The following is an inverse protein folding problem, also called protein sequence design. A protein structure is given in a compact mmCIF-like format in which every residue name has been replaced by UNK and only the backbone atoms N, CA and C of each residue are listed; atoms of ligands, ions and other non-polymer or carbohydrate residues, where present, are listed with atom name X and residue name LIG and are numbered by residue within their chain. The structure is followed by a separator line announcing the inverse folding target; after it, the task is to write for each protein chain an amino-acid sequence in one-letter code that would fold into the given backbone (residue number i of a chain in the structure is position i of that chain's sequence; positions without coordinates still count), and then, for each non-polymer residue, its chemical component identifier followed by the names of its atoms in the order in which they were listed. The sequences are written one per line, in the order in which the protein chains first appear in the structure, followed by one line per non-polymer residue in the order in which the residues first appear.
data_IF_836317756922
#
_entry.id   IF_836317756922
#
_cell.length_a   1.000
_cell.length_b   1.000
_cell.length_c   1.000
_cell.angle_alpha   90.00
_cell.angle_beta   90.00
_cell.angle_gamma   90.00
#
_symmetry.space_group_name_H-M   'P 1'
#
loop_
_entity.id
_entity.type
_entity.pdbx_description
1 polymer ?
#
# COMPACT_ATOMS: atom_id res chain seq x y z
N UNK A 1 40.02 -22.60 14.39
CA UNK A 1 41.15 -22.55 13.51
C UNK A 1 41.82 -21.07 13.85
N UNK A 2 43.19 -20.90 13.90
CA UNK A 2 43.95 -20.09 14.25
C UNK A 2 43.25 -18.49 12.99
N UNK A 3 42.94 -17.58 13.78
CA UNK A 3 42.68 -15.89 13.41
C UNK A 3 43.74 -15.37 12.66
N UNK A 4 43.53 -15.56 11.25
CA UNK A 4 44.35 -14.34 10.53
C UNK A 4 44.71 -13.08 10.73
N UNK A 5 44.87 -12.50 11.53
CA UNK A 5 44.95 -10.63 11.53
C UNK A 5 45.02 -10.30 10.29
N UNK A 6 44.05 -9.45 10.36
CA UNK A 6 43.75 -8.78 9.09
C UNK A 6 44.71 -6.90 8.87
N UNK A 7 45.53 -6.83 7.87
CA UNK A 7 45.84 -5.42 8.47
C UNK A 7 45.72 -4.96 6.88
N UNK A 8 46.56 -3.62 6.80
CA UNK A 8 45.86 -3.07 5.57
C UNK A 8 46.44 -3.46 4.47
N UNK A 9 48.30 -3.90 4.76
CA UNK A 9 48.48 -5.16 2.93
C UNK A 9 47.47 -6.14 2.93
N UNK A 10 46.48 -6.44 3.46
CA UNK A 10 45.61 -7.30 3.33
C UNK A 10 44.17 -7.50 2.50
N UNK A 11 44.30 -5.77 2.72
CA UNK A 11 43.10 -4.98 1.97
C UNK A 11 43.15 -4.84 0.90
N UNK A 12 42.53 -4.69 -0.52
CA UNK A 12 42.49 -4.91 -1.65
C UNK A 12 40.94 -3.68 -1.85
N UNK A 13 41.24 -2.52 -2.33
CA UNK A 13 39.64 -1.81 -2.80
C UNK A 13 39.75 -1.71 -4.67
N UNK A 14 38.72 -1.95 -4.93
CA UNK A 14 38.30 -1.66 -6.52
C UNK A 14 37.29 -1.15 -6.89
N UNK A 15 37.53 0.19 -7.72
CA UNK A 15 38.04 0.99 -8.47
C UNK A 15 39.24 1.20 -7.95
N UNK A 16 39.43 2.03 -6.94
CA UNK A 16 40.26 2.67 -6.06
C UNK A 16 42.41 2.16 -5.66
N UNK A 17 43.12 2.34 -6.59
CA UNK A 17 43.85 2.25 -6.01
C UNK A 17 44.46 3.12 -5.07
N UNK A 18 44.31 2.77 -3.53
CA UNK A 18 44.47 3.73 -2.70
C UNK A 18 45.70 2.75 -1.51
N UNK A 19 46.55 4.03 -0.82
CA UNK A 19 47.14 3.21 0.04
C UNK A 19 45.41 3.25 1.25
N UNK A 20 45.02 2.70 2.03
CA UNK A 20 44.12 2.59 2.96
C UNK A 20 44.62 2.76 4.15
N UNK A 21 43.93 3.90 4.91
CA UNK A 21 44.50 4.27 5.86
C UNK A 21 43.63 4.29 7.09
N UNK A 22 42.11 3.89 6.47
CA UNK A 22 40.48 3.69 8.18
C UNK A 22 39.82 3.12 6.77
N UNK A 23 39.32 2.43 7.41
CA UNK A 23 38.71 0.90 7.13
C UNK A 23 37.35 1.08 8.37
N UNK A 24 36.25 1.42 7.74
CA UNK A 24 34.86 1.22 8.83
C UNK A 24 34.24 0.47 8.28
N UNK A 25 33.78 -0.49 8.71
CA UNK A 25 32.18 -1.49 7.62
C UNK A 25 31.35 -1.63 8.81
N UNK A 26 29.95 -1.20 9.09
CA UNK A 26 29.08 -1.36 9.57
C UNK A 26 27.66 -2.37 9.21
N UNK A 27 27.52 -3.35 9.87
CA UNK A 27 26.38 -4.12 9.12
C UNK A 27 25.18 -4.31 10.47
N UNK A 28 24.36 -3.96 9.81
CA UNK A 28 22.81 -4.03 11.03
C UNK A 28 21.99 -4.75 10.48
N UNK A 29 21.08 -5.30 10.91
CA UNK A 29 19.77 -6.00 10.47
C UNK A 29 18.82 -4.81 9.75
N UNK A 30 17.98 -4.93 9.12
CA UNK A 30 17.23 -3.99 8.12
C UNK A 30 18.08 -2.42 7.83
N UNK A 31 19.16 -2.58 7.95
CA UNK A 31 19.93 -1.59 7.25
C UNK A 31 20.86 -2.08 5.82
N UNK A 32 21.17 -1.21 5.09
CA UNK A 32 22.28 -1.45 4.62
C UNK A 32 23.98 -1.54 5.11
N UNK A 33 24.40 -2.24 4.22
CA UNK A 33 25.74 -2.27 5.09
C UNK A 33 26.52 -1.09 4.26
N UNK A 34 27.18 -0.64 5.41
CA UNK A 34 28.20 0.38 5.05
C UNK A 34 29.02 0.47 5.58
N UNK A 35 29.95 0.90 4.40
CA UNK A 35 31.38 1.22 4.50
C UNK A 35 32.13 2.27 4.36
N UNK A 36 33.14 2.66 4.55
CA UNK A 36 33.92 4.43 4.60
C UNK A 36 35.05 3.88 5.00
N UNK A 37 35.77 4.52 3.98
CA UNK A 37 37.53 4.10 3.84
C UNK A 37 38.00 5.83 4.02
N UNK A 38 38.96 5.02 4.12
CA UNK A 38 40.17 6.73 3.76
C UNK A 38 41.21 5.88 3.46
N UNK A 39 41.89 6.72 2.06
CA UNK A 39 43.18 6.43 1.63
C UNK A 39 44.30 7.41 1.13
N UNK A 40 45.23 7.53 1.21
CA UNK A 40 46.51 8.01 0.10
C UNK A 40 46.45 7.56 -1.02
N UNK A 41 46.88 8.60 -2.06
CA UNK A 41 46.31 8.23 -3.30
C UNK A 41 47.12 10.02 -4.29
N UNK A 42 47.99 9.47 -4.95
CA UNK A 42 49.02 9.96 -5.95
C UNK A 42 48.29 11.09 -6.40
N UNK A 43 49.19 12.14 -6.68
CA UNK A 43 48.73 13.70 -6.71
C UNK A 43 48.06 13.44 -7.86
N UNK A 44 48.77 12.52 -9.33
CA UNK A 44 48.49 12.41 -10.68
C UNK A 44 47.02 11.96 -10.83
N UNK A 45 46.47 10.95 -9.58
CA UNK A 45 45.65 9.85 -10.06
C UNK A 45 44.39 10.73 -9.07
N UNK A 46 44.22 12.01 -8.41
CA UNK A 46 43.10 12.73 -7.42
C UNK A 46 42.28 12.76 -8.07
N UNK A 47 42.52 13.76 -8.94
CA UNK A 47 41.28 13.97 -9.89
C UNK A 47 40.30 12.71 -10.52
N UNK A 48 41.16 12.25 -10.93
CA UNK A 48 40.60 10.83 -12.37
C UNK A 48 39.63 10.11 -11.23
N UNK A 49 39.88 9.61 -9.67
CA UNK A 49 38.41 9.19 -9.15
C UNK A 49 37.84 9.59 -8.81
N UNK A 50 37.61 11.05 -8.78
CA UNK A 50 36.12 11.77 -8.33
C UNK A 50 35.94 11.47 -10.12
N UNK A 51 36.27 12.00 -11.30
CA UNK A 51 35.66 11.89 -12.25
C UNK A 51 35.20 10.85 -13.15
N UNK A 52 35.80 9.67 -12.85
CA UNK A 52 35.67 8.05 -12.95
C UNK A 52 34.45 7.88 -11.95
N UNK A 53 34.42 8.20 -11.08
CA UNK A 53 33.00 7.57 -10.19
C UNK A 53 31.74 8.59 -10.41
N UNK A 54 30.75 7.47 -11.41
CA UNK A 54 29.85 8.30 -11.69
C UNK A 54 28.43 6.91 -10.76
N UNK A 55 27.25 7.15 -11.32
CA UNK A 55 25.84 6.94 -10.74
C UNK A 55 26.25 5.25 -10.86
N UNK A 56 26.05 4.78 -9.32
CA UNK A 56 26.17 3.17 -8.96
C UNK A 56 27.54 2.46 -9.22
N UNK A 57 28.55 3.03 -9.46
CA UNK A 57 29.85 3.01 -9.54
C UNK A 57 30.43 1.88 -8.12
N UNK A 58 30.63 0.22 -9.05
CA UNK A 58 30.59 -0.61 -7.63
C UNK A 58 31.99 -0.36 -7.08
N UNK A 59 31.72 -0.61 -5.63
CA UNK A 59 32.93 -0.95 -5.12
C UNK A 59 32.85 -2.30 -4.24
N UNK A 60 34.11 -3.05 -4.61
CA UNK A 60 34.55 -4.42 -3.64
C UNK A 60 35.65 -3.96 -2.81
N UNK A 61 35.48 -4.11 -1.50
CA UNK A 61 36.69 -4.75 -0.54
C UNK A 61 37.09 -5.94 -0.41
N UNK A 62 37.99 -6.81 -1.43
CA UNK A 62 38.65 -7.72 -0.72
C UNK A 62 39.79 -8.07 0.22
N UNK A 63 40.21 -9.12 1.05
CA UNK A 63 40.50 -9.81 1.93
C UNK A 63 41.58 -10.60 1.31
N UNK A 64 42.83 -10.27 0.92
CA UNK A 64 43.80 -11.26 -0.45
C UNK A 64 44.02 -12.58 1.09
N UNK A 65 43.52 -13.44 0.56
CA UNK A 65 43.94 -15.22 1.22
C UNK A 65 45.08 -15.29 1.01
N UNK A 66 45.80 -16.57 1.91
CA UNK A 66 46.78 -16.99 1.99
C UNK A 66 46.73 -18.05 0.69
N UNK A 67 45.66 -18.62 0.33
CA UNK A 67 45.85 -19.34 -0.67
C UNK A 67 44.71 -19.20 -1.67
N UNK A 68 45.59 -18.37 -2.90
CA UNK A 68 44.77 -17.84 -4.30
C UNK A 68 43.27 -17.16 -4.90
N UNK A 69 42.52 -17.46 -4.01
CA UNK A 69 41.23 -16.57 -3.94
C UNK A 69 41.56 -15.22 -3.13
N UNK A 70 40.97 -13.89 -3.83
CA UNK A 70 40.31 -13.31 -2.53
C UNK A 70 38.87 -13.57 -2.08
N UNK A 71 39.11 -13.04 -0.72
CA UNK A 71 37.55 -13.36 -0.06
C UNK A 71 37.18 -12.09 -0.28
N UNK A 72 36.06 -11.74 -0.49
CA UNK A 72 35.37 -10.50 -0.74
C UNK A 72 34.47 -10.29 1.12
N UNK A 73 35.01 -8.98 1.33
CA UNK A 73 34.48 -8.42 2.85
C UNK A 73 33.21 -7.63 2.49
N UNK A 74 33.43 -6.78 1.53
CA UNK A 74 32.39 -6.25 0.81
C UNK A 74 32.11 -5.93 -0.30
N UNK A 75 30.12 -5.98 -0.93
CA UNK A 75 30.57 -5.54 -2.36
C UNK A 75 29.12 -4.24 -2.64
N UNK A 76 29.15 -3.15 -2.76
CA UNK A 76 28.10 -2.07 -2.51
C UNK A 76 28.82 -1.45 -4.14
N UNK A 77 27.44 0.28 -3.83
CA UNK A 77 28.13 0.84 -4.80
C UNK A 77 28.41 2.27 -4.07
N UNK A 78 29.25 3.00 -4.32
CA UNK A 78 29.91 4.36 -4.30
C UNK A 78 28.71 5.34 -3.68
N UNK A 79 28.49 5.82 -2.42
CA UNK A 79 27.64 6.70 -2.42
C UNK A 79 28.22 8.06 -2.11
N UNK A 80 29.12 8.54 -1.50
CA UNK A 80 30.10 9.49 -1.66
C UNK A 80 31.74 9.58 -1.70
N UNK A 81 31.82 10.14 -2.54
CA UNK A 81 33.49 10.33 -2.64
C UNK A 81 34.33 11.69 -2.24
N UNK A 82 35.29 11.92 -1.75
CA UNK A 82 35.45 12.89 -1.93
C UNK A 82 37.22 13.48 -1.44
N UNK A 83 37.55 14.05 -2.04
CA UNK A 83 39.38 14.09 -2.31
C UNK A 83 39.65 15.46 -0.88
N UNK A 84 40.67 15.43 -0.29
CA UNK A 84 41.50 16.13 0.87
C UNK A 84 42.84 16.15 0.63
N UNK A 85 43.49 17.38 0.42
CA UNK A 85 44.51 17.67 0.94
C UNK A 85 44.98 18.64 2.16
N UNK A 86 46.13 17.48 2.37
CA UNK A 86 46.65 18.32 3.87
C UNK A 86 48.61 18.10 3.57
N UNK A 87 49.45 19.05 3.91
CA UNK A 87 50.31 19.44 3.63
C UNK A 87 50.79 18.90 2.24
N UNK A 88 50.62 18.69 1.09
CA UNK A 88 50.56 18.32 -0.06
C UNK A 88 50.47 16.77 -0.15
N UNK A 89 49.49 16.10 0.79
CA UNK A 89 49.18 14.59 0.46
C UNK A 89 47.52 14.44 0.42
N UNK A 90 47.44 13.89 -0.84
CA UNK A 90 45.86 13.59 -1.31
C UNK A 90 45.36 12.34 -0.38
N UNK A 91 44.11 12.44 0.24
CA UNK A 91 43.45 11.61 0.58
C UNK A 91 41.66 11.57 0.07
N UNK A 92 41.90 10.44 -0.29
CA UNK A 92 40.53 9.78 -0.74
C UNK A 92 39.63 9.14 0.02
N UNK A 93 38.22 10.32 0.82
CA UNK A 93 37.06 9.94 1.44
C UNK A 93 36.31 9.40 1.10
N UNK A 94 35.43 7.95 1.06
CA UNK A 94 34.63 7.16 0.43
C UNK A 94 33.35 6.98 0.83
N UNK A 95 32.63 6.55 1.26
CA UNK A 95 30.87 6.12 1.85
C UNK A 95 30.46 4.68 0.19
N UNK A 96 30.18 3.92 0.53
CA UNK A 96 29.47 2.85 0.47
C UNK A 96 28.29 2.14 0.86
N UNK A 97 27.46 1.82 0.26
CA UNK A 97 26.35 1.09 0.66
C UNK A 97 26.35 -0.20 -0.23
N UNK A 98 25.58 -1.40 0.55
CA UNK A 98 25.41 -2.65 -0.19
C UNK A 98 24.34 -2.43 -1.38
N UNK A 99 24.56 -3.31 -2.47
CA UNK A 99 23.74 -3.29 -3.42
C UNK A 99 22.32 -2.97 -3.58
N UNK A 100 21.44 -3.80 -2.30
CA UNK A 100 20.15 -3.79 -1.31
C UNK A 100 19.72 -1.78 -1.26
N UNK A 101 20.62 -1.15 -1.32
CA UNK A 101 20.73 0.23 -1.21
C UNK A 101 19.79 0.57 -2.77
N UNK A 102 19.87 0.32 -4.04
CA UNK A 102 19.69 0.25 -5.02
C UNK A 102 17.61 0.28 -5.00
N UNK A 103 17.07 -0.36 -4.00
CA UNK A 103 15.79 -0.79 -3.64
C UNK A 103 15.19 0.80 -2.71
N UNK A 104 16.32 1.39 -1.67
CA UNK A 104 15.79 2.57 -0.85
C UNK A 104 15.76 3.77 -1.47
N UNK A 105 15.75 4.16 -2.85
CA UNK A 105 16.12 5.16 -3.36
C UNK A 105 14.98 5.98 -4.03
N UNK A 106 14.14 6.00 -4.41
CA UNK A 106 12.60 6.40 -5.01
C UNK A 106 11.32 5.52 -4.39
N UNK A 107 10.30 6.86 -3.94
CA UNK A 107 9.43 5.89 -3.42
C UNK A 107 8.26 5.69 -4.47
N UNK A 108 7.02 4.47 -4.06
CA UNK A 108 6.85 3.93 -4.97
C UNK A 108 5.57 4.02 -4.11
N UNK A 109 4.05 4.39 -5.15
CA UNK A 109 2.83 3.26 -4.58
C UNK A 109 2.40 2.59 -5.85
N UNK A 110 1.59 1.30 -4.97
CA UNK A 110 1.26 0.44 -5.68
C UNK A 110 0.20 -0.35 -4.65
N UNK A 111 -0.70 -1.51 -5.25
CA UNK A 111 -1.14 -1.96 -4.09
C UNK A 111 -1.34 -3.73 -4.61
N UNK A 112 -1.51 -4.56 -3.38
CA UNK A 112 -1.26 -6.23 -3.49
C UNK A 112 -3.08 -6.43 -3.06
N UNK A 113 -3.76 -6.71 -3.99
CA UNK A 113 -4.91 -7.12 -3.47
C UNK A 113 -5.74 -8.22 -3.68
N UNK A 114 -4.97 -9.11 -4.19
CA UNK A 114 -4.77 -10.58 -4.44
C UNK A 114 -4.65 -11.14 -2.82
N UNK A 115 -5.78 -11.53 -1.85
CA UNK A 115 -5.41 -11.83 -0.47
C UNK A 115 -4.65 -12.86 -0.62
N UNK A 116 -5.02 -13.76 -1.71
CA UNK A 116 -4.54 -15.39 -1.85
C UNK A 116 -2.93 -15.42 -2.17
N UNK A 117 -2.21 -14.52 -3.03
CA UNK A 117 -0.90 -13.81 -3.35
C UNK A 117 0.07 -14.31 -2.28
N UNK A 118 1.11 -15.45 -2.29
CA UNK A 118 2.17 -15.51 -1.41
C UNK A 118 2.91 -14.10 -0.65
N UNK A 119 3.69 -14.16 0.48
CA UNK A 119 4.72 -13.33 0.56
C UNK A 119 5.72 -13.32 -0.73
N UNK A 120 6.33 -14.46 -0.98
CA UNK A 120 6.93 -14.77 -1.61
C UNK A 120 7.01 -14.13 -3.46
N UNK A 121 5.75 -13.85 -4.00
CA UNK A 121 5.17 -13.82 -5.12
C UNK A 121 5.43 -12.18 -4.94
N UNK A 122 4.73 -11.85 -3.66
CA UNK A 122 5.01 -10.03 -3.37
C UNK A 122 6.07 -9.93 -3.83
N UNK A 123 7.35 -10.53 -2.94
CA UNK A 123 8.49 -9.60 -2.78
C UNK A 123 9.31 -9.99 -3.99
N UNK A 124 8.97 -10.65 -5.06
CA UNK A 124 9.31 -11.63 -6.66
C UNK A 124 8.84 -10.12 -7.37
N UNK A 125 7.60 -9.83 -7.28
CA UNK A 125 6.85 -8.82 -7.91
C UNK A 125 7.50 -7.03 -7.45
N UNK A 126 8.12 -6.69 -5.94
CA UNK A 126 8.83 -5.92 -6.02
C UNK A 126 10.19 -5.70 -6.29
N UNK A 127 11.14 -7.20 -6.02
CA UNK A 127 11.96 -6.70 -6.96
C UNK A 127 12.96 -7.09 -8.11
N UNK A 128 11.87 -7.70 -9.26
CA UNK A 128 11.52 -7.67 -10.25
C UNK A 128 12.52 -6.81 -11.29
N UNK A 129 12.16 -5.74 -11.06
CA UNK A 129 13.10 -4.56 -12.17
C UNK A 129 14.56 -4.32 -11.35
N UNK A 130 15.04 -4.96 -10.68
CA UNK A 130 16.60 -4.67 -9.82
C UNK A 130 17.47 -5.84 -10.89
N UNK A 131 18.22 -5.58 -11.66
CA UNK A 131 18.93 -6.98 -12.03
C UNK A 131 19.10 -7.53 -11.70
N UNK A 132 19.14 -8.72 -11.54
CA UNK A 132 19.93 -10.32 -10.75
C UNK A 132 19.49 -9.78 -8.74
N UNK A 133 18.58 -9.04 -8.86
CA UNK A 133 18.06 -8.67 -7.20
C UNK A 133 17.55 -10.67 -7.42
N UNK A 134 17.36 -10.91 -5.52
CA UNK A 134 16.98 -12.04 -5.13
C UNK A 134 17.10 -12.05 -3.50
N UNK A 135 15.58 -12.55 -3.62
CA UNK A 135 15.22 -13.19 -1.71
C UNK A 135 15.84 -14.08 -1.44
N UNK A 136 16.25 -14.89 -0.35
CA UNK A 136 16.28 -15.77 0.37
C UNK A 136 15.41 -15.68 1.23
N UNK A 137 14.20 -16.31 1.12
CA UNK A 137 13.01 -16.55 2.38
C UNK A 137 13.16 -18.06 3.43
N UNK A 138 12.91 -17.37 4.42
CA UNK A 138 13.45 -18.45 5.60
C UNK A 138 12.55 -19.00 6.40
N UNK A 139 11.39 -17.61 6.16
CA UNK A 139 10.51 -17.35 7.28
C UNK A 139 8.88 -17.51 6.79
N UNK A 140 8.86 -17.08 5.41
CA UNK A 140 7.07 -17.18 4.84
C UNK A 140 6.54 -18.52 5.00
N UNK A 141 7.50 -19.42 4.41
CA UNK A 141 6.94 -20.98 3.87
C UNK A 141 6.00 -21.10 3.05
N UNK A 142 5.63 -20.13 2.26
CA UNK A 142 4.75 -20.05 1.37
C UNK A 142 3.36 -19.36 1.83
N UNK A 143 3.25 -18.91 3.17
CA UNK A 143 1.98 -18.16 3.54
C UNK A 143 1.53 -17.02 2.71
N UNK A 144 0.36 -17.12 2.86
CA UNK A 144 -0.07 -15.93 2.05
C UNK A 144 -0.15 -14.69 2.77
N UNK A 145 -0.62 -13.43 1.92
CA UNK A 145 -0.70 -12.38 2.42
C UNK A 145 -1.95 -12.11 3.31
N UNK A 146 -2.87 -12.58 3.39
CA UNK A 146 -4.33 -12.82 3.65
C UNK A 146 -5.39 -11.55 3.77
N UNK A 147 -5.31 -10.83 3.25
CA UNK A 147 -5.46 -8.90 3.37
C UNK A 147 -4.81 -8.32 2.38
N UNK A 148 -5.69 -7.31 2.07
CA UNK A 148 -5.28 -6.13 1.29
C UNK A 148 -3.84 -5.69 2.03
N UNK A 149 -3.03 -4.99 0.86
CA UNK A 149 -1.86 -4.12 1.52
C UNK A 149 -1.39 -3.77 0.27
N UNK A 150 -1.14 -2.21 0.66
CA UNK A 150 -0.58 -1.29 -0.37
C UNK A 150 0.93 -0.58 0.04
N UNK A 151 2.05 -0.70 -0.93
CA UNK A 151 2.76 -0.25 -0.60
C UNK A 151 2.54 1.48 -1.15
N UNK A 152 2.40 2.78 0.52
CA UNK A 152 1.83 4.09 -0.10
C UNK A 152 3.53 4.94 -0.08
N UNK A 153 4.15 5.63 -0.95
CA UNK A 153 5.01 6.76 -0.80
C UNK A 153 6.47 6.05 0.64
N UNK A 154 6.82 4.58 0.12
CA UNK A 154 7.32 3.96 0.59
C UNK A 154 8.45 3.31 -0.55
N UNK A 155 9.90 3.67 -0.34
CA UNK A 155 10.49 2.74 -1.31
C UNK A 155 10.26 1.44 -1.01
N UNK A 156 10.60 0.61 -2.08
CA UNK A 156 10.88 -1.20 -1.78
C UNK A 156 11.44 -1.81 -0.98
N UNK A 157 12.80 -0.81 -0.14
CA UNK A 157 12.98 -1.53 1.20
C UNK A 157 12.25 -0.92 2.46
N UNK A 158 11.71 0.11 2.55
CA UNK A 158 10.91 0.62 3.85
C UNK A 158 9.64 -0.45 3.14
N UNK A 159 9.10 -0.93 2.42
CA UNK A 159 8.30 -1.64 2.11
C UNK A 159 8.16 -3.33 2.36
N UNK A 160 9.57 -3.70 1.83
CA UNK A 160 10.19 -5.06 2.23
C UNK A 160 9.94 -5.46 3.68
N UNK A 161 11.17 -4.45 4.21
CA UNK A 161 10.88 -4.31 5.72
C UNK A 161 10.05 -4.59 6.62
N UNK A 162 8.92 -3.74 6.43
CA UNK A 162 7.64 -3.87 6.34
C UNK A 162 7.24 -5.43 6.07
N UNK A 163 7.19 -6.18 5.27
CA UNK A 163 6.75 -7.27 5.20
C UNK A 163 7.14 -8.25 6.15
N UNK A 164 8.63 -8.07 6.15
CA UNK A 164 9.18 -8.80 7.25
C UNK A 164 8.81 -8.72 8.53
N UNK A 165 8.38 -7.82 8.85
CA UNK A 165 7.82 -7.57 10.38
C UNK A 165 6.67 -7.80 10.50
N UNK A 166 5.67 -8.69 9.85
CA UNK A 166 4.65 -8.97 9.88
C UNK A 166 4.87 -10.88 10.19
N UNK A 167 6.31 -11.06 10.02
CA UNK A 167 6.83 -12.54 10.50
C UNK A 167 7.92 -11.79 11.97
N UNK A 168 7.75 -10.98 12.76
CA UNK A 168 8.65 -10.45 13.92
C UNK A 168 9.98 -10.39 13.34
N UNK A 169 10.22 -10.18 12.15
CA UNK A 169 11.97 -10.73 11.57
C UNK A 169 12.54 -9.51 11.05
N UNK A 170 13.65 -9.09 10.23
CA UNK A 170 13.90 -8.68 9.38
C UNK A 170 14.76 -9.05 8.24
N UNK A 171 15.47 -7.99 7.55
CA UNK A 171 15.88 -8.01 6.19
C UNK A 171 17.81 -8.11 6.69
N UNK A 172 18.18 -8.93 5.85
CA UNK A 172 20.02 -8.99 5.90
C UNK A 172 20.58 -9.08 4.30
N UNK A 173 21.45 -7.69 3.91
CA UNK A 173 21.57 -8.10 2.94
C UNK A 173 22.71 -9.02 2.98
N UNK A 174 22.91 -9.40 1.51
CA UNK A 174 23.86 -10.30 0.56
C UNK A 174 25.19 -9.53 0.22
N UNK A 175 26.11 -9.51 0.58
CA UNK A 175 27.31 -9.22 0.63
C UNK A 175 28.17 -9.40 -0.41
N UNK A 176 27.85 -11.09 -0.86
CA UNK A 176 29.16 -11.91 -2.10
C UNK A 176 28.61 -11.77 -3.13
N UNK A 177 27.30 -11.63 -3.16
CA UNK A 177 27.10 -11.74 -4.82
C UNK A 177 27.32 -10.36 -5.82
N UNK A 178 27.23 -9.23 -5.08
CA UNK A 178 27.55 -8.09 -5.96
C UNK A 178 26.53 -7.41 -6.63
N UNK A 179 25.13 -8.25 -5.87
CA UNK A 179 24.12 -7.67 -6.52
C UNK A 179 22.42 -7.45 -5.68
N UNK A 180 21.67 -6.93 -5.97
CA UNK A 180 20.90 -6.56 -4.76
C UNK A 180 20.15 -7.93 -4.46
N UNK A 181 20.82 -8.73 -3.93
CA UNK A 181 20.24 -10.16 -2.72
C UNK A 181 19.89 -9.84 -0.76
N UNK A 182 19.30 -10.17 -0.82
CA UNK A 182 18.71 -10.15 0.52
C UNK A 182 18.21 -11.56 1.50
N UNK A 183 18.41 -11.59 2.64
CA UNK A 183 17.78 -12.39 3.18
C UNK A 183 16.57 -11.83 3.84
N UNK A 184 15.47 -12.89 3.44
CA UNK A 184 13.89 -12.55 4.86
C UNK A 184 13.87 -12.95 5.83
N UNK A 185 14.60 -12.58 6.89
CA UNK A 185 14.98 -13.77 8.29
C UNK A 185 16.42 -13.88 8.46
N UNK A 186 16.58 -14.93 9.15
CA UNK A 186 17.98 -15.49 9.28
C UNK A 186 18.35 -16.32 7.92
N UNK A 187 19.86 -16.08 7.86
CA UNK A 187 20.61 -16.88 6.66
C UNK A 187 20.55 -18.37 7.52
N UNK A 188 20.17 -19.68 7.07
CA UNK A 188 20.12 -20.83 7.53
C UNK A 188 21.88 -21.09 7.69
N UNK A 189 22.53 -21.06 9.29
CA UNK A 189 23.40 -21.46 9.48
C UNK A 189 23.83 -23.05 9.46
N UNK A 190 25.11 -23.98 8.85
CA UNK A 190 24.96 -25.07 8.92
C UNK A 190 26.06 -25.47 10.20
N UNK A 191 26.35 -24.75 11.36
CA UNK A 191 26.75 -24.86 12.57
C UNK A 191 26.99 -23.92 13.12
N UNK A 192 26.82 -23.53 14.31
CA UNK A 192 27.16 -22.42 15.68
C UNK A 192 28.42 -22.35 15.67
N UNK A 193 29.41 -21.10 15.07
CA UNK A 193 30.47 -20.66 15.38
C UNK A 193 30.42 -20.98 16.70
N UNK A 194 32.27 -21.19 17.30
CA UNK A 194 32.15 -21.12 18.34
C UNK A 194 33.47 -19.88 18.43
N UNK A 195 33.87 -18.85 19.41
CA UNK A 195 34.60 -17.89 19.52
C UNK A 195 35.70 -17.57 20.74
N UNK A 196 36.67 -18.21 20.68
CA UNK A 196 38.19 -18.06 21.45
C UNK A 196 38.74 -16.83 21.36
N UNK A 197 39.03 -16.19 22.66
CA UNK A 197 39.87 -14.55 22.46
C UNK A 197 39.48 -13.59 22.14
N UNK A 198 38.16 -13.09 23.03
CA UNK A 198 37.29 -12.21 23.51
C UNK A 198 37.32 -11.17 24.44
N UNK A 199 37.44 -10.07 23.88
CA UNK A 199 37.02 -9.07 25.61
C UNK A 199 35.19 -8.67 25.05
N UNK A 200 34.58 -8.51 26.20
CA UNK A 200 33.46 -8.11 26.17
C UNK A 200 32.64 -7.55 26.98
N UNK A 201 31.23 -6.63 27.33
CA UNK A 201 30.03 -6.11 27.79
C UNK A 201 29.31 -6.89 28.13
N UNK A 202 28.40 -6.76 28.99
CA UNK A 202 26.92 -7.46 28.54
C UNK A 202 26.05 -6.34 29.17
N UNK A 203 24.66 -6.05 29.00
CA UNK A 203 24.24 -5.48 28.87
C UNK A 203 22.29 -5.93 28.20
N UNK A 204 21.44 -5.31 28.97
CA UNK A 204 20.14 -5.71 28.98
C UNK A 204 19.28 -4.35 28.52
N UNK A 205 18.37 -4.56 26.84
CA UNK A 205 17.42 -3.38 26.98
C UNK A 205 16.32 -3.40 27.94
N UNK A 206 16.20 -3.06 28.97
CA UNK A 206 14.50 -3.48 29.67
C UNK A 206 13.78 -2.12 28.43
N UNK A 207 13.99 -1.10 28.50
CA UNK A 207 12.83 -0.42 27.68
C UNK A 207 12.69 -0.90 26.15
N UNK A 208 13.53 -1.51 25.71
CA UNK A 208 13.08 -2.61 24.55
C UNK A 208 12.02 -3.92 24.79
N UNK A 209 12.40 -4.39 25.86
CA UNK A 209 11.87 -5.49 26.62
C UNK A 209 10.32 -5.26 26.88
N UNK A 210 10.13 -3.80 27.67
CA UNK A 210 8.57 -3.32 27.96
C UNK A 210 7.93 -3.10 26.75
N UNK A 211 8.33 -2.56 25.90
CA UNK A 211 7.68 -2.18 24.65
C UNK A 211 7.12 -2.85 23.91
N UNK A 212 8.02 -3.81 23.39
CA UNK A 212 7.60 -5.43 22.71
C UNK A 212 6.51 -6.10 23.08
N UNK A 213 6.68 -6.27 24.50
CA UNK A 213 6.41 -7.32 25.46
C UNK A 213 4.73 -6.66 25.86
N UNK A 214 4.72 -5.60 26.10
CA UNK A 214 3.34 -4.95 25.79
C UNK A 214 2.19 -4.65 24.44
N UNK A 215 3.13 -4.80 23.79
CA UNK A 215 2.54 -4.50 22.37
C UNK A 215 2.61 -5.36 20.95
N UNK A 216 3.59 -6.01 21.35
CA UNK A 216 4.07 -6.96 19.96
C UNK A 216 4.31 -8.43 19.94
N UNK A 217 5.16 -8.38 20.97
CA UNK A 217 5.81 -10.53 21.57
C UNK A 217 4.74 -10.42 22.94
N UNK A 218 4.33 -11.63 22.31
CA UNK A 218 3.71 -12.98 23.49
C UNK A 218 5.00 -13.54 23.98
N UNK A 219 4.71 -13.88 25.58
CA UNK A 219 5.61 -15.22 25.90
C UNK A 219 7.12 -14.58 26.00
N UNK A 220 7.57 -13.05 25.95
CA UNK A 220 8.58 -12.87 25.99
C UNK A 220 9.33 -12.31 27.50
N UNK A 221 10.24 -12.72 27.70
CA UNK A 221 11.23 -12.52 29.15
C UNK A 221 12.18 -11.09 28.66
N UNK A 222 12.37 -10.63 29.66
CA UNK A 222 13.27 -10.04 30.11
C UNK A 222 15.18 -10.68 29.55
N UNK A 223 14.97 -11.78 29.55
CA UNK A 223 16.31 -12.28 29.62
C UNK A 223 16.62 -12.43 28.01
N UNK A 224 15.59 -11.88 27.13
CA UNK A 224 15.80 -12.21 25.77
C UNK A 224 16.10 -10.69 25.49
N UNK A 225 16.10 -9.71 26.14
CA UNK A 225 17.00 -8.69 25.69
C UNK A 225 18.19 -8.39 26.00
N UNK A 226 18.93 -9.68 26.58
CA UNK A 226 19.89 -9.48 27.25
C UNK A 226 21.20 -8.73 26.09
N UNK A 227 21.98 -8.70 25.94
CA UNK A 227 22.89 -8.13 24.69
C UNK A 227 24.19 -8.43 25.30
N UNK A 228 25.40 -8.65 24.25
CA UNK A 228 26.79 -8.67 24.45
C UNK A 228 27.31 -8.14 23.46
N UNK A 229 28.38 -7.25 24.04
CA UNK A 229 29.22 -6.42 22.58
C UNK A 229 30.45 -6.77 22.85
N UNK A 230 30.85 -7.77 22.15
CA UNK A 230 32.19 -8.51 22.09
C UNK A 230 32.92 -7.96 20.86
N UNK A 231 34.41 -7.69 21.36
CA UNK A 231 35.41 -7.52 20.56
C UNK A 231 36.50 -8.85 20.48
N UNK A 232 36.31 -9.48 18.50
CA UNK A 232 37.05 -10.78 18.31
C UNK A 232 37.63 -10.25 16.97
N UNK A 233 39.00 -11.12 16.98
CA UNK A 233 39.94 -10.84 15.66
C UNK A 233 38.86 -12.32 14.79
N UNK A 234 37.76 -13.02 15.12
CA UNK A 234 36.63 -14.11 14.32
C UNK A 234 36.01 -12.99 13.38
N UNK A 235 36.00 -13.49 12.29
CA UNK A 235 35.28 -12.85 11.17
C UNK A 235 33.88 -13.39 11.23
N UNK A 236 32.77 -12.51 12.15
CA UNK A 236 31.07 -13.62 11.62
C UNK A 236 30.26 -12.56 10.84
N UNK A 237 29.35 -13.38 10.84
CA UNK A 237 28.49 -12.75 9.53
C UNK A 237 27.14 -12.27 10.32
N UNK A 238 26.55 -11.59 9.93
CA UNK A 238 24.98 -10.96 10.53
C UNK A 238 23.97 -12.33 10.12
N UNK A 239 23.20 -12.55 11.45
CA UNK A 239 22.53 -13.42 11.95
C UNK A 239 22.93 -14.93 12.09
N UNK A 240 24.39 -15.03 11.88
CA UNK A 240 24.78 -16.53 12.40
C UNK A 240 24.90 -16.83 13.82
N UNK A 241 24.73 -17.99 13.95
CA UNK A 241 24.88 -18.54 15.42
C UNK A 241 25.63 -18.32 15.87
N UNK A 242 26.30 -18.33 17.24
CA UNK A 242 27.37 -18.02 17.69
C UNK A 242 26.81 -19.12 19.05
N UNK A 243 28.50 -19.87 19.73
CA UNK A 243 28.02 -20.48 20.87
C UNK A 243 28.85 -19.40 21.74
N UNK A 244 28.33 -19.34 22.71
CA UNK A 244 28.70 -17.70 23.53
C UNK A 244 28.62 -18.07 25.17
N UNK A 245 29.70 -18.64 25.89
CA UNK A 245 29.55 -18.97 26.99
C UNK A 245 28.81 -20.60 27.30
N UNK A 246 28.62 -21.25 26.44
CA UNK A 246 27.61 -22.50 26.99
C UNK A 246 26.07 -21.92 26.31
N UNK A 247 25.96 -21.06 25.64
CA UNK A 247 24.59 -20.27 25.26
C UNK A 247 24.35 -20.08 23.73
N UNK A 248 23.08 -20.16 23.46
CA UNK A 248 23.37 -19.57 22.06
C UNK A 248 23.02 -18.69 21.81
N UNK A 249 23.58 -17.88 20.82
CA UNK A 249 23.47 -16.17 20.68
C UNK A 249 23.20 -16.02 18.87
N UNK A 250 22.96 -14.88 18.43
CA UNK A 250 22.90 -14.45 16.94
C UNK A 250 23.76 -13.23 17.22
N UNK A 251 24.36 -13.09 16.00
CA UNK A 251 25.30 -11.83 15.50
C UNK A 251 23.57 -10.72 14.72
N UNK A 252 24.03 -9.74 15.77
CA UNK A 252 23.02 -8.86 15.31
C UNK A 252 23.14 -7.32 14.83
N UNK A 253 24.33 -7.01 15.41
CA UNK A 253 24.68 -6.08 14.86
C UNK A 253 26.64 -6.50 14.74
N UNK A 254 27.31 -6.14 13.24
CA UNK A 254 28.65 -6.07 13.40
C UNK A 254 29.41 -4.69 12.96
N UNK A 255 30.30 -4.90 12.95
CA UNK A 255 31.22 -3.10 13.07
C UNK A 255 32.49 -3.98 12.69
N UNK A 256 33.47 -3.68 11.80
CA UNK A 256 34.59 -3.90 11.67
C UNK A 256 35.43 -2.62 11.50
N UNK A 257 36.24 -2.10 12.00
CA UNK A 257 37.12 -1.29 12.34
C UNK A 257 38.64 -1.09 12.36
N UNK A 258 39.15 -0.53 11.35
CA UNK A 258 40.64 -0.94 11.52
C UNK A 258 41.59 0.21 12.80
N UNK A 259 42.12 -0.09 13.30
CA UNK A 259 42.68 0.76 14.64
C UNK A 259 43.94 -0.24 14.87
N UNK A 260 45.28 1.10 14.73
CA UNK A 260 46.49 0.61 14.93
C UNK A 260 46.80 -0.41 14.00
N UNK A 261 46.30 -0.26 12.61
CA UNK A 261 46.92 -1.19 11.15
C UNK A 261 46.41 -2.37 11.87
N UNK A 262 45.14 -3.01 12.39
CA UNK A 262 44.86 -4.06 12.58
C UNK A 262 42.79 -3.92 12.21
N UNK A 263 42.52 -4.57 11.60
CA UNK A 263 41.28 -5.07 11.43
C UNK A 263 40.39 -5.49 12.44
N UNK A 264 39.56 -4.68 13.94
CA UNK A 264 39.21 -4.99 14.75
C UNK A 264 37.97 -5.45 14.81
N UNK A 265 36.82 -6.27 15.34
CA UNK A 265 35.64 -6.89 14.83
C UNK A 265 35.17 -6.05 16.40
N UNK A 266 34.18 -6.06 16.25
CA UNK A 266 33.09 -5.58 17.28
C UNK A 266 31.33 -6.14 16.85
N UNK A 267 30.83 -6.81 18.09
CA UNK A 267 29.52 -7.61 17.67
C UNK A 267 28.70 -7.05 18.52
N UNK A 268 27.58 -7.24 18.34
CA UNK A 268 26.71 -7.75 19.25
C UNK A 268 25.82 -8.86 18.86
N UNK A 269 25.76 -9.35 20.44
CA UNK A 269 25.38 -10.79 20.18
C UNK A 269 24.18 -10.97 20.93
N UNK A 270 23.05 -11.45 20.40
CA UNK A 270 21.73 -11.56 20.84
C UNK A 270 21.18 -12.61 20.93
N UNK A 271 19.79 -13.33 21.75
CA UNK A 271 19.14 -13.94 21.90
C UNK A 271 18.60 -14.20 20.43
N UNK A 272 17.83 -15.13 20.07
CA UNK A 272 17.23 -15.43 19.12
C UNK A 272 16.03 -14.32 18.74
N UNK A 273 15.10 -14.40 20.06
CA UNK A 273 14.12 -13.47 20.37
C UNK A 273 14.54 -12.09 20.50
N UNK A 274 15.79 -11.43 20.78
CA UNK A 274 16.22 -10.38 20.77
C UNK A 274 16.28 -9.44 19.35
N UNK A 275 16.77 -10.22 18.59
CA UNK A 275 16.50 -10.60 17.60
C UNK A 275 15.32 -9.92 16.58
N UNK A 276 14.26 -10.18 16.89
CA UNK A 276 12.89 -9.97 16.59
C UNK A 276 12.48 -8.56 16.64
N UNK A 277 11.53 -7.87 15.52
CA UNK A 277 11.42 -6.85 14.83
C UNK A 277 9.68 -7.00 15.37
N UNK A 278 9.31 -5.37 15.77
CA UNK A 278 7.69 -5.37 16.08
C UNK A 278 7.48 -5.05 14.80
N UNK A 279 6.19 -5.07 15.01
CA UNK A 279 5.30 -4.63 13.31
C UNK A 279 5.48 -3.11 13.00
N UNK A 280 5.96 -2.69 11.89
CA UNK A 280 5.92 -1.65 10.97
C UNK A 280 4.50 -1.16 10.21
N UNK A 281 4.17 -0.01 10.33
CA UNK A 281 2.80 -0.19 10.00
C UNK A 281 3.32 1.18 8.65
N UNK A 282 2.92 1.28 7.50
CA UNK A 282 2.75 2.77 7.11
C UNK A 282 1.88 3.87 7.34
N UNK A 283 2.26 5.01 7.86
CA UNK A 283 1.71 5.70 8.72
C UNK A 283 1.26 6.64 7.66
N UNK A 284 1.89 6.85 6.41
CA UNK A 284 1.37 7.73 5.45
C UNK A 284 0.24 7.75 4.67
N UNK A 285 -0.64 6.51 4.85
CA UNK A 285 -1.96 6.22 4.08
C UNK A 285 -2.98 6.51 5.19
N UNK A 286 -2.39 7.17 6.83
CA UNK A 286 -3.65 7.50 7.09
C UNK A 286 -3.79 8.70 6.85
N UNK A 287 -5.61 8.65 6.76
CA UNK A 287 -6.56 9.87 6.23
C UNK A 287 -5.94 10.22 4.78
N UNK A 288 -5.66 9.43 3.59
CA UNK A 288 -5.34 8.99 2.10
C UNK A 288 -6.49 8.68 2.06
N UNK A 289 -6.36 9.47 0.36
CA UNK A 289 -7.83 8.66 -0.52
C UNK A 289 -7.55 8.71 -1.74
N UNK A 290 -7.57 7.40 -1.82
CA UNK A 290 -6.50 6.75 -3.75
C UNK A 290 -7.71 6.90 -4.31
N UNK A 291 -7.67 7.25 -5.41
CA UNK A 291 -9.05 7.19 -6.67
C UNK A 291 -9.06 5.92 -7.03
N UNK A 292 -10.04 5.45 -7.77
CA UNK A 292 -9.70 4.56 -8.47
C UNK A 292 -10.91 3.95 -9.18
N UNK A 293 -11.49 3.51 -10.16
CA UNK A 293 -12.82 3.05 -10.91
C UNK A 293 -13.01 1.87 -10.24
N UNK A 294 -14.09 1.57 -10.11
CA UNK A 294 -15.28 0.40 -9.80
C UNK A 294 -14.90 -0.55 -11.13
N UNK A 295 -14.41 -1.96 -10.70
CA UNK A 295 -14.63 -3.03 -11.66
C UNK A 295 -15.14 -4.04 -11.48
N UNK A 296 -15.98 -4.05 -10.28
CA UNK A 296 -17.35 -5.09 -9.88
C UNK A 296 -17.93 -4.81 -8.53
N UNK A 297 -19.29 -4.82 -8.47
CA UNK A 297 -20.03 -4.92 -7.23
C UNK A 297 -20.69 -5.82 -6.89
N UNK A 298 -20.86 -5.97 -5.40
CA UNK A 298 -21.34 -6.97 -4.89
C UNK A 298 -22.03 -6.48 -3.57
N UNK A 299 -23.26 -6.94 -3.62
CA UNK A 299 -24.03 -6.15 -2.58
C UNK A 299 -23.50 -4.37 -1.68
N UNK A 300 -23.16 -4.12 -0.54
CA UNK A 300 -22.64 -3.11 -0.18
C UNK A 300 -21.11 -3.21 -0.64
N UNK A 301 -20.71 -3.74 -1.39
CA UNK A 301 -19.28 -3.61 -1.43
C UNK A 301 -18.77 -3.76 -2.87
N UNK A 302 -17.24 -3.29 -2.77
CA UNK A 302 -16.81 -2.65 -4.74
C UNK A 302 -15.30 -3.13 -4.74
N UNK A 303 -14.98 -3.63 -5.93
CA UNK A 303 -14.17 -4.10 -6.57
C UNK A 303 -13.64 -2.85 -7.22
N UNK A 304 -12.31 -2.20 -6.94
CA UNK A 304 -12.01 -0.69 -7.38
C UNK A 304 -9.91 -1.25 -8.15
N UNK A 305 -10.49 -0.60 -9.35
CA UNK A 305 -8.56 -0.45 -9.92
C UNK A 305 -8.34 0.28 -9.87
N UNK A 306 -7.28 0.96 -8.54
CA UNK A 306 -6.95 1.69 -7.84
C UNK A 306 -6.20 2.47 -8.63
N UNK A 307 -5.54 4.19 -9.11
CA UNK A 307 -5.16 4.46 -10.23
C UNK A 307 -3.85 4.73 -10.02
N UNK A 308 -3.27 4.23 -8.54
CA UNK A 308 -1.61 3.95 -8.09
C UNK A 308 -1.46 2.60 -9.43
N UNK A 309 -2.34 1.91 -9.77
CA UNK A 309 -1.67 0.62 -9.98
C UNK A 309 -1.88 0.80 -11.89
N UNK A 310 -1.17 -0.12 -12.69
CA UNK A 310 -1.13 0.04 -14.01
C UNK A 310 -1.89 -1.10 -14.21
N UNK A 311 -2.61 -1.87 -13.56
CA UNK A 311 -3.13 -3.01 -14.09
C UNK A 311 -4.39 -3.64 -12.66
N UNK A 312 -5.31 -4.33 -12.93
CA UNK A 312 -6.36 -4.70 -11.81
C UNK A 312 -6.84 -5.96 -12.31
N UNK A 313 -6.76 -7.37 -12.27
CA UNK A 313 -7.59 -8.12 -12.38
C UNK A 313 -8.56 -8.14 -10.94
N UNK A 314 -9.74 -8.52 -12.39
CA UNK A 314 -11.23 -8.13 -11.41
C UNK A 314 -11.65 -9.41 -10.44
N UNK A 315 -10.80 -10.54 -11.14
CA UNK A 315 -10.57 -11.48 -9.79
C UNK A 315 -10.34 -11.64 -8.70
N UNK A 316 -9.05 -10.65 -8.83
CA UNK A 316 -8.72 -11.14 -7.61
C UNK A 316 -8.58 -9.52 -6.88
N UNK A 317 -9.16 -8.66 -6.93
CA UNK A 317 -9.54 -7.50 -6.64
C UNK A 317 -10.03 -7.39 -4.94
N UNK A 318 -9.64 -6.60 -4.53
CA UNK A 318 -10.00 -6.65 -2.78
C UNK A 318 -11.32 -6.33 -2.77
N UNK A 319 -12.41 -6.67 -2.17
CA UNK A 319 -13.71 -6.14 -1.70
C UNK A 319 -13.39 -4.88 -1.06
N UNK A 320 -13.78 -3.74 -1.11
CA UNK A 320 -13.96 -2.86 -0.16
C UNK A 320 -15.31 -2.59 0.06
N UNK A 321 -15.60 -2.39 1.32
CA UNK A 321 -16.85 -1.50 1.79
C UNK A 321 -17.39 -0.77 1.05
N UNK A 322 -18.39 -0.13 0.58
CA UNK A 322 -18.99 1.25 0.28
C UNK A 322 -19.65 1.88 1.09
N UNK A 323 -19.21 3.14 1.38
CA UNK A 323 -20.33 3.94 2.43
C UNK A 323 -21.13 4.64 2.16
N UNK A 324 -22.51 3.94 2.87
CA UNK A 324 -23.77 4.78 2.70
C UNK A 324 -24.09 5.99 3.71
N UNK A 325 -24.64 6.99 3.15
CA UNK A 325 -25.08 8.14 3.66
C UNK A 325 -26.42 8.03 4.99
N UNK A 326 -27.23 6.58 4.67
CA UNK A 326 -28.12 6.49 5.84
C UNK A 326 -27.88 4.88 5.68
N UNK A 327 -28.23 4.22 6.75
CA UNK A 327 -27.96 2.99 6.79
C UNK A 327 -29.42 2.82 7.95
N UNK A 328 -30.37 2.24 8.20
CA UNK A 328 -31.20 1.83 9.58
C UNK A 328 -31.21 -0.04 9.00
N UNK A 329 -29.93 -0.37 9.39
CA UNK A 329 -29.66 -1.84 10.12
C UNK A 329 -31.01 -3.05 9.90
N UNK A 330 -31.56 -3.67 8.67
CA UNK A 330 -32.75 -4.59 9.07
C UNK A 330 -34.15 -3.82 8.34
N UNK A 331 -34.09 -2.81 8.07
CA UNK A 331 -35.17 -1.84 8.13
C UNK A 331 -35.22 -0.41 6.68
N UNK A 332 -34.50 -0.01 6.60
CA UNK A 332 -34.14 0.99 5.51
C UNK A 332 -32.76 1.76 4.93
N UNK A 333 -32.37 2.42 4.28
CA UNK A 333 -31.62 3.33 4.19
C UNK A 333 -31.59 3.79 2.34
N UNK A 334 -30.18 4.07 2.63
CA UNK A 334 -29.70 5.04 1.12
C UNK A 334 -29.04 4.06 0.17
N UNK A 335 -29.67 3.13 -0.51
CA UNK A 335 -28.51 2.10 -0.96
C UNK A 335 -28.79 2.45 -2.59
N UNK A 336 -27.51 3.19 -2.63
CA UNK A 336 -27.20 3.87 -3.79
C UNK A 336 -25.78 3.22 -4.35
N UNK A 337 -25.77 2.01 -5.06
CA UNK A 337 -24.45 1.77 -5.61
C UNK A 337 -23.61 2.44 -6.53
N UNK A 338 -22.59 2.76 -6.76
CA UNK A 338 -21.98 3.53 -7.42
C UNK A 338 -22.11 2.32 -8.89
N UNK A 339 -21.85 2.45 -10.41
CA UNK A 339 -22.04 1.78 -11.22
C UNK A 339 -20.61 1.27 -11.77
N UNK A 340 -20.74 0.26 -12.37
CA UNK A 340 -19.34 -0.41 -12.72
C UNK A 340 -18.83 0.91 -13.76
N UNK A 341 -17.48 0.86 -13.72
CA UNK A 341 -17.26 1.96 -14.53
C UNK A 341 -17.01 3.20 -13.83
N UNK A 342 -17.79 3.46 -12.77
CA UNK A 342 -17.81 4.83 -11.72
C UNK A 342 -16.13 5.05 -11.22
N UNK A 343 -16.01 6.13 -10.92
CA UNK A 343 -14.73 6.78 -10.05
C UNK A 343 -15.11 6.58 -8.80
N UNK A 344 -14.30 6.19 -7.71
CA UNK A 344 -14.79 6.42 -6.00
C UNK A 344 -13.88 6.24 -5.39
N UNK A 345 -13.42 7.07 -4.19
CA UNK A 345 -12.13 6.73 -3.79
C UNK A 345 -12.04 6.23 -2.08
N UNK A 346 -11.42 4.96 -2.77
CA UNK A 346 -10.68 4.65 -1.28
C UNK A 346 -10.04 5.04 0.06
N UNK A 347 -11.09 5.55 0.70
CA UNK A 347 -9.78 6.38 2.05
C UNK A 347 -9.76 5.18 3.58
N UNK A 348 -8.56 5.19 4.12
CA UNK A 348 -7.89 4.77 4.96
C UNK A 348 -7.70 5.47 6.19
N UNK A 349 -8.37 5.36 6.93
CA UNK A 349 -8.82 6.15 8.25
C UNK A 349 -8.05 5.92 8.92
N UNK A 350 -7.09 4.62 9.19
CA UNK A 350 -6.06 4.25 10.12
C UNK A 350 -4.90 3.47 9.73
N UNK A 351 -3.83 3.01 9.94
CA UNK A 351 -2.95 2.18 9.62
C UNK A 351 -2.70 1.10 8.93
N UNK A 352 -4.30 0.31 8.77
CA UNK A 352 -4.67 -0.95 8.77
C UNK A 352 -4.91 -0.56 7.24
N UNK A 353 -4.76 -1.27 6.44
CA UNK A 353 -4.86 -1.08 5.22
C UNK A 353 -6.05 -1.60 4.81
N UNK A 354 -6.48 -2.80 5.39
CA UNK A 354 -7.50 -3.34 5.32
C UNK A 354 -9.02 -2.79 5.46
N UNK A 355 -8.67 -1.52 6.61
CA UNK A 355 -9.81 -0.58 6.75
C UNK A 355 -10.03 -0.15 5.90
N UNK A 356 -9.52 -0.16 4.75
CA UNK A 356 -9.83 0.81 3.47
C UNK A 356 -11.61 0.60 3.02
N UNK A 357 -12.14 2.20 2.95
CA UNK A 357 -13.57 2.24 2.60
C UNK A 357 -13.71 2.81 1.81
N UNK A 358 -14.57 2.38 0.32
CA UNK A 358 -14.88 3.21 -0.51
C UNK A 358 -16.14 4.31 -0.32
N UNK A 359 -15.28 5.42 -0.59
CA UNK A 359 -16.69 6.64 -0.45
C UNK A 359 -16.35 7.47 -2.11
N UNK A 360 -17.84 8.25 -1.84
CA UNK A 360 -18.23 9.04 -2.94
C UNK A 360 -18.30 8.74 -4.25
N UNK A 361 -18.48 8.42 -4.93
CA UNK A 361 -19.12 8.85 -6.66
C UNK A 361 -18.22 9.98 -7.05
N UNK A 362 -17.00 9.55 -7.77
CA UNK A 362 -16.58 11.21 -8.08
C UNK A 362 -16.77 11.04 -9.59
N UNK A 363 -17.76 12.23 -10.02
CA UNK A 363 -17.87 12.53 -11.93
C UNK A 363 -16.76 13.41 -12.70
N UNK A 364 -16.29 12.08 -13.23
CA UNK A 364 -15.70 12.28 -14.01
C UNK A 364 -15.78 13.01 -15.61
N UNK A 365 -16.80 12.62 -16.15
CA UNK A 365 -17.39 13.15 -17.73
C UNK A 365 -17.86 14.66 -17.00
N UNK A 366 -17.45 15.23 -18.24
CA UNK A 366 -17.99 16.80 -17.91
C UNK A 366 -18.41 16.83 -19.40
N UNK A 367 -18.30 16.34 -20.48
CA UNK A 367 -18.93 16.16 -21.27
C UNK A 367 -20.93 16.08 -21.47
N UNK A 368 -21.27 17.35 -22.02
CA UNK A 368 -23.21 17.55 -22.15
C UNK A 368 -23.38 16.20 -22.69
N UNK A 369 -23.89 15.21 -22.48
CA UNK A 369 -25.06 14.55 -23.03
C UNK A 369 -26.70 14.34 -22.74
N UNK A 370 -27.23 13.77 -23.57
CA UNK A 370 -28.84 14.06 -22.81
C UNK A 370 -28.96 13.14 -21.50
N UNK A 371 -27.74 12.20 -21.20
CA UNK A 371 -28.09 11.91 -20.15
C UNK A 371 -26.87 12.59 -18.73
N UNK A 372 -26.29 13.44 -19.18
CA UNK A 372 -24.94 14.21 -17.98
C UNK A 372 -25.34 15.48 -18.31
N UNK A 373 -26.36 16.22 -17.35
CA UNK A 373 -27.11 17.16 -17.28
C UNK A 373 -26.62 17.49 -16.28
N UNK A 374 -25.29 18.37 -16.49
CA UNK A 374 -24.22 18.99 -15.28
C UNK A 374 -23.93 20.69 -15.47
N UNK A 375 -24.72 21.35 -16.51
CA UNK A 375 -24.15 22.70 -16.82
C UNK A 375 -25.03 23.77 -16.12
N UNK A 376 -25.97 23.49 -15.45
CA UNK A 376 -26.76 24.48 -14.42
C UNK A 376 -26.81 23.37 -13.12
N UNK A 377 -25.87 24.49 -12.70
CA UNK A 377 -26.15 24.04 -11.19
C UNK A 377 -27.67 24.44 -9.74
N UNK A 378 -28.70 25.20 -10.52
CA UNK A 378 -29.82 26.05 -10.06
C UNK A 378 -30.36 24.16 -10.25
N UNK A 379 -30.42 23.75 -11.26
CA UNK A 379 -31.20 22.32 -11.59
C UNK A 379 -30.44 21.24 -10.71
N UNK A 380 -31.23 20.42 -10.16
CA UNK A 380 -30.65 19.46 -9.42
C UNK A 380 -31.75 18.35 -9.59
N UNK A 381 -31.08 17.21 -9.76
CA UNK A 381 -31.11 15.93 -10.92
C UNK A 381 -30.94 14.64 -9.45
N UNK A 382 -31.99 13.59 -9.36
CA UNK A 382 -31.52 12.02 -8.97
C UNK A 382 -31.85 11.59 -10.03
N UNK A 383 -31.09 10.70 -10.70
CA UNK A 383 -31.26 10.09 -11.83
C UNK A 383 -30.71 8.58 -12.02
N UNK A 384 -31.06 7.72 -12.15
CA UNK A 384 -30.67 6.42 -12.60
C UNK A 384 -30.24 6.07 -14.09
N UNK A 385 -29.27 5.04 -14.53
CA UNK A 385 -29.17 4.82 -15.74
C UNK A 385 -30.34 4.54 -16.30
N UNK A 386 -31.34 3.72 -15.49
CA UNK A 386 -32.85 3.42 -16.25
C UNK A 386 -34.03 4.33 -16.67
N UNK A 387 -33.56 6.06 -16.75
CA UNK A 387 -34.02 6.97 -17.08
C UNK A 387 -35.13 7.09 -16.29
N UNK A 388 -35.00 7.14 -14.98
CA UNK A 388 -35.54 7.27 -13.74
C UNK A 388 -35.29 8.29 -13.21
N UNK A 389 -36.21 9.74 -13.40
CA UNK A 389 -35.78 10.88 -12.59
C UNK A 389 -36.24 11.72 -12.01
N UNK A 390 -35.75 12.10 -11.12
CA UNK A 390 -36.50 13.44 -10.11
C UNK A 390 -35.48 14.63 -9.91
N UNK A 391 -36.83 15.56 -10.67
CA UNK A 391 -35.26 17.12 -11.10
C UNK A 391 -36.56 17.94 -10.10
N UNK A 392 -35.51 18.85 -9.72
CA UNK A 392 -35.82 20.54 -9.11
C UNK A 392 -34.99 21.64 -10.02
N UNK A 393 -35.90 22.15 -10.37
CA UNK A 393 -35.47 23.61 -10.95
C UNK A 393 -36.20 24.85 -10.16
N UNK A 394 -36.12 26.02 -10.39
CA UNK A 394 -36.60 27.01 -10.10
C UNK A 394 -37.63 27.17 -10.28
N UNK A 395 -38.09 26.81 -11.39
CA UNK A 395 -39.98 26.87 -11.31
C UNK A 395 -40.49 25.51 -11.29
N UNK A 396 -40.29 24.21 -11.33
CA UNK A 396 -40.96 23.17 -11.35
C UNK A 396 -39.89 22.31 -10.47
N UNK A 397 -40.73 21.13 -10.32
CA UNK A 397 -40.43 19.79 -10.06
C UNK A 397 -41.33 18.48 -11.01
N UNK A 398 -40.45 18.07 -10.81
CA UNK A 398 -40.28 16.73 -12.33
C UNK A 398 -39.91 15.39 -11.63
N UNK A 399 -41.31 14.55 -11.81
CA UNK A 399 -40.77 13.01 -11.63
C UNK A 399 -41.01 12.50 -12.41
N UNK A 400 -39.88 11.26 -13.01
CA UNK A 400 -39.97 10.59 -14.46
C UNK A 400 -40.03 9.60 -14.74
N UNK A 401 -40.93 8.52 -14.49
CA UNK A 401 -40.75 7.32 -15.17
C UNK A 401 -40.55 6.66 -16.18
N UNK A 402 -40.34 7.05 -17.34
CA UNK A 402 -39.74 7.21 -18.69
C UNK A 402 -39.67 8.87 -19.23
N UNK A 403 -38.71 9.23 -20.02
CA UNK A 403 -39.14 10.63 -19.98
C UNK A 403 -39.20 10.48 -21.65
N UNK A 404 -40.08 11.68 -21.10
CA UNK A 404 -41.31 12.66 -22.18
C UNK A 404 -42.01 11.62 -22.45
N UNK A 405 -42.39 10.27 -21.52
CA UNK A 405 -43.77 9.33 -21.87
C UNK A 405 -44.85 9.32 -20.45
N UNK A 406 -44.18 9.36 -19.71
CA UNK A 406 -44.60 8.92 -18.42
C UNK A 406 -44.15 9.93 -16.92
N UNK A 407 -44.52 11.08 -16.56
CA UNK A 407 -44.45 12.28 -15.73
C UNK A 407 -45.01 12.77 -14.95
N UNK A 408 -45.08 12.85 -13.75
CA UNK A 408 -45.62 14.20 -12.70
C UNK A 408 -44.67 15.54 -13.09
N UNK A 409 -45.56 16.46 -13.01
CA UNK A 409 -44.98 18.08 -13.11
C UNK A 409 -45.45 18.83 -12.06
N UNK A 410 -45.04 19.93 -10.92
CA UNK A 410 -45.28 20.39 -10.69
C UNK A 410 -44.62 21.81 -10.64
N UNK A 411 -44.91 22.81 -11.54
CA UNK A 411 -44.82 24.17 -12.08
C UNK A 411 -45.55 25.45 -11.40
N UNK A 412 -44.49 26.30 -10.80
CA UNK A 412 -45.22 27.47 -10.10
C UNK A 412 -46.60 28.35 -10.93
N UNK A 413 -46.42 28.41 -12.77
CA UNK A 413 -47.09 29.35 -13.31
C UNK A 413 -48.18 28.41 -14.04
N UNK A 414 -48.27 27.08 -14.20
CA UNK A 414 -49.43 26.94 -14.51
C UNK A 414 -49.79 25.76 -13.63
N UNK A 415 -48.94 25.09 -12.80
CA UNK A 415 -49.73 24.36 -11.76
C UNK A 415 -49.29 22.56 -11.70
N UNK A 416 -50.12 21.66 -11.79
CA UNK A 416 -50.01 20.14 -11.58
C UNK A 416 -50.39 19.85 -13.01
N UNK A 417 -49.29 18.97 -13.42
CA UNK A 417 -49.51 18.01 -14.77
C UNK A 417 -49.20 16.81 -14.50
N UNK A 418 -50.40 15.69 -15.00
CA UNK A 418 -50.10 14.43 -15.07
C UNK A 418 -50.33 13.65 -16.36
N UNK A 419 -49.02 13.57 -17.02
CA UNK A 419 -48.95 12.78 -18.37
C UNK A 419 -48.83 11.83 -18.27
N UNK A 420 -48.88 10.62 -19.16
CA UNK A 420 -48.54 9.45 -19.39
C UNK A 420 -49.30 8.19 -20.80
N UNK A 421 -48.70 7.99 -21.50
CA UNK A 421 -48.73 7.41 -22.60
C UNK A 421 -49.56 6.12 -22.59
N UNK A 422 -49.38 5.76 -21.12
CA UNK A 422 -49.97 4.41 -20.73
C UNK A 422 -51.18 4.91 -19.44
N UNK A 423 -52.25 4.26 -19.33
CA UNK A 423 -53.21 4.47 -18.61
C UNK A 423 -53.16 4.94 -17.36
N UNK A 424 -53.81 6.17 -16.59
CA UNK A 424 -53.63 6.68 -15.19
C UNK A 424 -54.95 6.44 -14.84
N UNK A 425 -54.35 5.52 -13.97
CA UNK A 425 -55.69 4.95 -13.06
C UNK A 425 -55.75 5.72 -10.98
N UNK A 426 -56.72 6.05 -10.88
CA UNK A 426 -56.80 6.79 -9.68
C UNK A 426 -58.06 5.60 -9.25
N UNK A 427 -57.25 5.12 -7.09
CA UNK A 427 -58.46 3.86 -6.99
C UNK A 427 -58.47 4.37 -5.54
N UNK A 428 -59.31 4.44 -4.85
CA UNK A 428 -59.41 4.42 -3.18
C UNK A 428 -60.46 3.47 -2.53
N UNK A 429 -60.27 2.53 -1.46
CA UNK A 429 -61.16 2.01 -0.52
C UNK A 429 -62.28 2.54 -0.28
N UNK A 430 -62.30 4.04 0.08
CA UNK A 430 -63.47 5.12 0.82
C UNK A 430 -64.12 5.78 -0.06
N UNK A 431 -63.68 7.23 0.11
CA UNK A 431 -63.94 8.11 -0.92
C UNK A 431 -62.88 8.99 -1.94
N UNK A 432 -63.14 9.65 -3.06
CA UNK A 432 -62.32 10.31 -3.91
C UNK A 432 -63.40 11.39 -4.15
N UNK A 433 -62.50 12.81 -3.90
CA UNK A 433 -63.09 13.47 -3.61
C UNK A 433 -62.70 14.78 -4.68
N UNK A 434 -62.88 15.65 -5.80
CA UNK A 434 -62.70 16.32 -6.67
C UNK A 434 -63.67 17.84 -6.19
N UNK A 435 -63.32 18.80 -6.11
CA UNK A 435 -63.38 20.23 -5.83
C UNK A 435 -62.61 21.41 -6.45
N UNK A 436 -63.64 21.78 -7.03
CA UNK A 436 -63.19 23.15 -8.51
C UNK A 436 -64.01 24.48 -8.00
N UNK A 437 -63.37 25.68 -8.02
CA UNK A 437 -64.49 26.79 -7.95
C UNK A 437 -65.05 27.15 -8.91
N UNK A 438 -64.52 26.66 -10.05
CA UNK A 438 -64.39 27.39 -11.65
C UNK A 438 -64.70 26.30 -12.66
N UNK A 439 -63.81 25.40 -12.82
CA UNK A 439 -64.82 24.52 -14.00
C UNK A 439 -63.98 23.40 -13.91
N UNK A 440 -64.71 22.09 -14.20
CA UNK A 440 -64.25 20.84 -14.60
C UNK A 440 -64.31 20.55 -15.69
N UNK A 441 -63.03 19.97 -16.84
CA UNK A 441 -63.22 19.22 -17.92
C UNK A 441 -62.83 17.93 -18.17
N UNK A 442 -63.66 17.38 -18.79
CA UNK A 442 -63.77 15.50 -18.99
C UNK A 442 -63.84 15.62 -20.46
N UNK A 443 -62.60 15.23 -21.33
CA UNK A 443 -62.83 14.76 -22.55
C UNK A 443 -62.02 13.96 -22.86
N UNK A 444 -62.76 12.51 -23.93
CA UNK A 444 -62.64 11.42 -23.99
C UNK A 444 -62.52 11.17 -25.61
N UNK A 445 -61.58 10.91 -26.78
CA UNK A 445 -62.41 10.97 -27.98
C UNK A 445 -63.12 9.03 -28.15
N UNK A 446 -62.98 8.38 -27.67
CA UNK A 446 -63.81 7.38 -27.33
C UNK A 446 -65.29 6.88 -26.40
N UNK A 447 -65.00 6.91 -25.00
CA UNK A 447 -66.00 7.07 -24.38
C UNK A 447 -65.84 7.60 -22.85
N UNK A 448 -66.62 8.28 -22.65
CA UNK A 448 -67.11 8.79 -20.53
C UNK A 448 -68.14 8.02 -19.82
N UNK A 449 -67.64 7.28 -19.01
CA UNK A 449 -68.60 6.37 -18.11
C UNK A 449 -68.50 6.95 -16.84
N UNK A 450 -69.66 7.05 -16.15
CA UNK A 450 -69.66 6.76 -14.88
C UNK A 450 -70.85 5.74 -14.40
N UNK A 451 -70.46 5.26 -13.21
CA UNK A 451 -71.49 4.23 -12.70
C UNK A 451 -71.30 4.39 -11.19
N UNK A 452 -72.54 3.59 -11.08
CA UNK A 452 -72.47 3.57 -9.31
C UNK A 452 -73.56 2.62 -9.03
N UNK A 453 -73.13 1.40 -8.72
CA UNK A 453 -73.95 -0.01 -8.87
C UNK A 453 -74.58 -0.41 -9.79
N UNK A 454 -76.08 -0.61 -9.99
CA UNK A 454 -76.75 -0.58 -11.10
C UNK A 454 -77.12 0.68 -11.65
N UNK A 455 -76.68 1.80 -11.34
CA UNK A 455 -76.57 2.80 -11.88
C UNK A 455 -75.66 3.48 -13.18
N UNK A 456 -75.83 4.13 -14.53
CA UNK A 456 -74.91 4.26 -15.62
C UNK A 456 -74.54 5.67 -16.48
N UNK A 457 -74.19 6.43 -16.31
CA UNK A 457 -73.86 7.65 -17.62
C UNK A 457 -73.17 6.98 -18.64
N UNK A 458 -73.01 6.99 -19.66
CA UNK A 458 -72.49 6.57 -21.02
C UNK A 458 -72.42 7.53 -22.03
N UNK A 459 -71.44 8.36 -22.40
CA UNK A 459 -71.06 9.59 -23.57
C UNK A 459 -70.00 8.39 -24.74
N UNK A 460 -70.60 8.32 -25.88
CA UNK A 460 -69.64 7.65 -27.11
C UNK A 460 -70.20 8.27 -27.90
N UNK A 461 -70.36 9.69 -28.71
CA UNK A 461 -71.39 10.40 -29.41
C UNK A 461 -72.81 10.50 -29.22
N UNK A 462 -73.63 9.53 -28.39
CA UNK A 462 -74.78 9.68 -28.27
C UNK A 462 -74.76 9.85 -26.22
N UNK A 463 -75.63 10.34 -25.66
CA UNK A 463 -75.82 10.22 -24.19
C UNK A 463 -76.69 9.18 -23.43
N UNK A 464 -75.91 7.98 -23.33
CA UNK A 464 -77.36 6.75 -22.59
C UNK A 464 -77.08 6.94 -21.37
N UNK A 465 -78.44 6.88 -20.49
CA UNK A 465 -78.89 7.22 -19.11
C UNK A 465 -79.38 5.80 -18.76
N UNK A 466 -78.94 4.69 -17.74
CA UNK A 466 -79.44 3.61 -17.42
C UNK A 466 -79.50 3.44 -15.65
N UNK A 467 -80.76 2.90 -15.19
CA UNK A 467 -80.57 3.01 -13.62
C UNK A 467 -82.25 1.96 -13.48
N UNK A 468 -82.57 1.44 -12.61
CA UNK A 468 -83.29 0.80 -11.77
C UNK A 468 -85.19 1.88 -11.96
N UNK A 469 -84.33 3.16 -11.93
CA UNK A 469 -85.76 4.09 -12.00
C UNK A 469 -84.67 5.27 -12.91
N UNK A 470 -85.38 5.52 -13.75
CA UNK A 470 -84.95 6.91 -14.45
C UNK A 470 -85.91 8.42 -14.34
N UNK A 471 -85.89 8.93 -13.82
CA UNK A 471 -86.71 10.43 -13.65
C UNK A 471 -86.37 11.44 -15.11
N UNK A 472 -86.95 11.68 -15.60
CA UNK A 472 -86.72 12.58 -16.81
C UNK A 472 -87.80 13.56 -16.28
N UNK A 473 -87.13 15.00 -15.63
CA UNK A 473 -87.88 16.15 -15.39
C UNK A 473 -88.85 17.20 -16.72
#
# INVERSE_FOLDING_TARGET
MSATITGYHNLELKPYQISLQELKIVKKINEHTKAFFTGIVSEDQKDKYIEMTEAQTPIEINQRGVSTDNVSVFKGIVTNIKVKSVRDIYYIEGEALSHTYLMDIKQKSRSFQNKDMTYQDLINNVINEYSGADCNDTVTRGDTIKKFIIQYQETDWQFLKRMASHFHTGLIPDLTSGKPKFYLGLPESASSQKIDNFHYSVGKNISGFWYSSENYLQNVTDTDFIYYEVETDAILDLGSEIDFKDRCFYVRESSALMHDGILKHHYILAPKIGLSHNNIYNHKIVGASIMGKVIDISNDNVRVHLEIDEKQNKDEAYWFPYSSIYTAEGNSGWYCMPENGDYVRVYFPDKQEENGIALNAVRQDKEKTENNKVDNPDVKYFRTKSGKELMFSPEEIVLTGKDNEVFVRINEKYGIEIYSTQPVKITSKEGIEMDCQKKIIMAAQDEINISCKESKISMDGATHINGSKVKIN
#
